data_IF_206101116308
#
_entry.id   IF_206101116308
#
_cell.length_a   1.000
_cell.length_b   1.000
_cell.length_c   1.000
_cell.angle_alpha   90.00
_cell.angle_beta   90.00
_cell.angle_gamma   90.00
#
_symmetry.space_group_name_H-M   'P 1'
#
loop_
_entity.id
_entity.type
_entity.pdbx_description
1 polymer ?
#
# COMPACT_ATOMS: atom_id res chain seq x y z
N UNK A 1 4.32 5.97 -8.89
CA UNK A 1 5.30 5.59 -8.60
C UNK A 1 6.40 5.14 -9.49
N UNK A 2 6.08 5.26 -11.40
CA UNK A 2 7.09 5.22 -11.93
C UNK A 2 8.17 5.80 -11.80
N UNK A 3 7.96 7.34 -11.57
CA UNK A 3 8.78 8.15 -11.19
C UNK A 3 10.04 7.96 -10.19
N UNK A 4 9.48 7.83 -9.03
CA UNK A 4 10.29 7.10 -7.78
C UNK A 4 11.01 6.00 -8.45
N UNK A 5 10.66 4.98 -8.94
CA UNK A 5 11.32 4.24 -9.52
C UNK A 5 12.56 4.36 -10.48
N UNK A 6 12.32 4.99 -11.13
CA UNK A 6 13.04 5.97 -12.09
C UNK A 6 14.25 6.79 -11.62
N UNK A 7 14.03 7.28 -10.81
CA UNK A 7 15.15 8.22 -9.82
C UNK A 7 15.72 7.46 -8.78
N UNK A 8 15.08 6.33 -8.21
CA UNK A 8 16.32 5.17 -7.65
C UNK A 8 16.76 4.69 -8.73
N UNK A 9 16.26 3.80 -9.38
CA UNK A 9 17.49 3.49 -10.87
C UNK A 9 18.08 4.08 -10.97
N UNK A 10 18.01 5.72 -11.04
CA UNK A 10 19.53 6.46 -11.73
C UNK A 10 20.09 6.86 -10.47
N UNK A 11 19.70 7.32 -9.02
CA UNK A 11 20.80 6.76 -8.31
C UNK A 11 21.76 5.79 -7.85
N UNK A 12 21.04 4.53 -8.01
CA UNK A 12 21.75 3.66 -7.98
C UNK A 12 22.72 3.04 -9.46
N UNK A 13 22.48 3.71 -10.29
CA UNK A 13 23.64 3.36 -11.48
C UNK A 13 24.25 4.65 -11.38
N UNK A 14 25.06 5.25 -10.50
CA UNK A 14 25.90 5.98 -9.68
C UNK A 14 26.19 5.64 -8.21
N UNK A 15 26.08 4.52 -8.15
CA UNK A 15 26.29 3.66 -6.51
C UNK A 15 26.11 4.31 -5.53
N UNK A 16 24.57 4.92 -5.32
CA UNK A 16 23.83 5.22 -4.48
C UNK A 16 22.73 4.95 -4.11
N UNK A 17 23.22 3.99 -3.57
CA UNK A 17 21.89 3.11 -2.71
C UNK A 17 22.52 1.75 -1.88
N UNK A 18 21.25 1.40 -1.14
CA UNK A 18 22.05 0.38 -0.38
C UNK A 18 21.69 -1.16 -0.80
N UNK A 19 22.94 -1.63 -0.04
CA UNK A 19 23.29 -3.16 -0.98
C UNK A 19 22.77 -4.00 -0.39
N UNK A 20 21.98 -4.14 0.66
CA UNK A 20 21.61 -5.08 1.42
C UNK A 20 19.36 -5.33 1.67
N UNK A 21 18.90 -6.05 1.66
CA UNK A 21 17.58 -5.89 1.69
C UNK A 21 17.21 -5.61 3.04
N UNK A 22 18.09 -5.90 3.83
CA UNK A 22 17.53 -5.32 5.92
C UNK A 22 17.92 -4.22 5.43
N UNK A 23 18.75 -3.65 5.18
CA UNK A 23 19.12 -2.39 5.26
C UNK A 23 17.42 -1.43 4.77
N UNK A 24 17.30 -2.05 3.73
CA UNK A 24 15.84 -1.38 2.65
C UNK A 24 14.65 -1.78 3.65
N UNK A 25 14.78 -2.72 4.29
CA UNK A 25 13.74 -2.78 5.10
C UNK A 25 13.49 -2.14 6.90
N UNK A 26 14.91 -1.76 6.80
CA UNK A 26 15.11 -1.20 8.20
C UNK A 26 14.79 0.49 8.19
N UNK A 27 14.86 0.91 6.75
CA UNK A 27 14.56 2.25 6.24
C UNK A 27 13.05 2.55 6.85
N UNK A 28 11.86 1.46 5.93
CA UNK A 28 10.73 1.33 5.61
C UNK A 28 10.46 1.71 7.68
N UNK A 29 10.78 0.58 7.97
CA UNK A 29 10.59 0.83 9.71
C UNK A 29 10.87 2.14 10.34
N UNK A 30 11.87 2.86 9.72
CA UNK A 30 11.94 4.44 10.71
C UNK A 30 10.95 5.06 10.01
N UNK A 31 11.03 4.80 8.41
CA UNK A 31 9.65 6.19 8.25
C UNK A 31 8.42 5.77 8.69
N UNK A 32 8.15 4.43 8.85
CA UNK A 32 6.42 4.46 9.73
C UNK A 32 6.72 4.56 10.95
N UNK A 33 8.06 4.72 11.43
CA UNK A 33 7.89 5.37 12.93
C UNK A 33 7.62 6.63 13.26
N UNK A 34 8.23 7.46 12.49
CA UNK A 34 8.51 8.84 11.83
C UNK A 34 7.32 9.04 11.55
N UNK A 35 6.83 8.38 10.51
CA UNK A 35 5.19 8.41 10.23
C UNK A 35 4.06 8.95 11.76
N UNK A 36 4.42 7.73 12.40
CA UNK A 36 3.20 7.51 14.00
C UNK A 36 3.71 8.72 14.76
N UNK A 37 4.80 9.28 14.53
CA UNK A 37 5.00 10.09 15.88
C UNK A 37 4.35 11.74 15.17
N UNK A 38 4.59 11.62 13.99
CA UNK A 38 3.67 12.87 12.97
C UNK A 38 2.07 12.86 13.43
N UNK A 39 1.98 11.70 12.88
CA UNK A 39 0.31 11.76 13.62
C UNK A 39 0.13 11.93 14.89
N UNK A 40 1.08 11.22 15.96
CA UNK A 40 0.64 11.82 17.72
C UNK A 40 0.77 13.34 17.76
N UNK A 41 2.11 14.00 17.15
CA UNK A 41 1.85 15.42 17.11
C UNK A 41 0.85 16.13 15.87
N UNK A 42 0.20 15.74 15.84
CA UNK A 42 -1.06 16.52 14.58
C UNK A 42 -0.25 17.55 13.71
N UNK A 43 1.04 17.25 13.11
CA UNK A 43 1.25 17.90 12.44
C UNK A 43 1.06 17.64 11.08
N UNK A 44 0.22 18.15 10.23
CA UNK A 44 -0.44 17.85 9.05
C UNK A 44 0.66 17.85 8.07
N UNK A 45 1.24 19.05 8.06
CA UNK A 45 2.71 19.12 6.67
C UNK A 45 3.57 17.89 7.40
N UNK A 46 3.97 17.52 8.69
CA UNK A 46 4.87 16.48 9.01
C UNK A 46 4.09 15.01 8.50
N UNK A 47 3.07 14.87 8.46
CA UNK A 47 2.20 13.76 8.04
C UNK A 47 2.18 13.52 6.30
N UNK A 48 2.31 14.45 6.04
CA UNK A 48 2.02 14.56 4.60
C UNK A 48 3.44 14.23 4.12
N UNK A 49 4.64 14.44 4.10
CA UNK A 49 5.77 14.78 3.78
C UNK A 49 6.54 13.11 4.26
N UNK A 50 6.37 12.52 6.12
CA UNK A 50 6.44 11.27 6.00
C UNK A 50 5.46 10.26 5.18
N UNK A 51 4.30 10.00 5.19
CA UNK A 51 4.00 9.80 4.20
C UNK A 51 4.53 9.39 2.99
N UNK A 52 4.64 10.45 2.25
CA UNK A 52 5.39 10.81 1.35
C UNK A 52 6.40 9.80 0.93
N UNK A 53 7.13 10.11 2.17
CA UNK A 53 9.32 9.34 2.54
C UNK A 53 8.21 7.54 3.00
N UNK A 54 7.46 7.21 2.67
CA UNK A 54 6.83 5.63 3.47
C UNK A 54 6.39 5.18 1.95
N UNK A 55 5.60 5.93 1.29
CA UNK A 55 5.49 5.39 -0.39
C UNK A 55 6.74 5.35 -0.91
N UNK A 56 8.07 6.28 -0.71
CA UNK A 56 9.18 6.29 -1.35
C UNK A 56 10.19 4.75 -1.16
N UNK A 57 9.92 4.60 0.31
CA UNK A 57 10.68 3.66 0.89
C UNK A 57 9.83 2.46 -0.14
N UNK A 58 8.99 2.05 0.19
CA UNK A 58 7.99 0.85 -0.58
C UNK A 58 8.59 0.96 -1.90
N UNK A 59 8.44 2.04 -3.07
CA UNK A 59 9.02 1.64 -4.52
C UNK A 59 10.56 1.26 -3.83
N UNK A 60 11.44 1.37 -3.21
CA UNK A 60 13.00 1.21 -3.15
C UNK A 60 12.72 -0.53 -2.62
N UNK A 61 11.89 -0.53 -1.84
CA UNK A 61 11.54 -2.08 -1.59
C UNK A 61 11.77 -3.35 -2.43
N UNK A 62 10.40 -2.60 -3.19
CA UNK A 62 10.07 -3.43 -4.30
C UNK A 62 11.30 -3.86 -5.48
N UNK A 63 12.22 -2.35 -5.41
CA UNK A 63 12.96 -2.96 -6.61
C UNK A 63 14.26 -3.85 -6.09
N UNK A 64 14.38 -3.68 -4.93
CA UNK A 64 15.44 -4.28 -4.42
C UNK A 64 14.58 -5.76 -4.28
N UNK A 65 13.69 -6.24 -3.97
CA UNK A 65 13.13 -7.80 -4.68
C UNK A 65 13.06 -8.02 -5.89
N UNK A 66 13.48 -6.90 -6.89
CA UNK A 66 13.49 -7.63 -8.47
C UNK A 66 11.60 -7.51 -8.80
N UNK A 67 10.91 -6.63 -8.52
CA UNK A 67 9.51 -6.36 -8.39
C UNK A 67 9.51 -4.84 -9.20
N UNK A 68 8.55 -4.41 -10.18
CA UNK A 68 8.17 -3.78 -10.54
C UNK A 68 6.60 -2.76 -9.85
N UNK A 69 7.44 -1.85 -8.91
CA UNK A 69 6.03 -1.54 -7.88
C UNK A 69 4.83 -1.04 -8.33
N UNK A 70 4.77 -0.42 -9.77
CA UNK A 70 3.74 -0.10 -10.52
C UNK A 70 2.37 -1.03 -10.77
N UNK A 71 3.67 -2.09 -11.55
CA UNK A 71 3.08 -3.66 -11.75
C UNK A 71 2.65 -4.48 -10.64
N UNK A 72 2.81 -3.97 -9.58
CA UNK A 72 3.10 -5.01 -8.26
C UNK A 72 1.90 -4.40 -7.69
N UNK A 73 1.50 -3.09 -7.66
CA UNK A 73 0.27 -2.60 -6.90
C UNK A 73 -0.70 -2.92 -7.72
N UNK A 74 -0.39 -2.24 -9.09
CA UNK A 74 -1.94 -2.56 -10.16
C UNK A 74 -2.60 -4.11 -10.13
N UNK A 75 -1.87 -5.37 -9.44
CA UNK A 75 -2.48 -6.57 -9.29
C UNK A 75 -3.25 -6.78 -7.92
N UNK A 76 -2.60 -6.11 -6.61
CA UNK A 76 -3.10 -5.52 -5.45
C UNK A 76 -4.62 -4.91 -5.83
N UNK A 77 -4.65 -3.84 -6.48
CA UNK A 77 -5.59 -3.00 -7.20
C UNK A 77 -6.77 -3.72 -7.38
N UNK A 78 -6.55 -4.98 -8.49
CA UNK A 78 -7.42 -5.58 -9.18
C UNK A 78 -8.01 -6.37 -8.66
N UNK A 79 -7.17 -7.26 -7.77
CA UNK A 79 -7.63 -8.09 -6.39
C UNK A 79 -8.91 -7.56 -5.63
N UNK A 80 -8.14 -6.51 -5.12
CA UNK A 80 -8.99 -5.51 -4.27
C UNK A 80 -10.71 -5.29 -5.23
N UNK A 81 -10.61 -4.82 -6.24
CA UNK A 81 -11.99 -4.76 -7.61
C UNK A 81 -12.74 -5.96 -7.22
N UNK A 82 -12.16 -6.92 -7.90
CA UNK A 82 -12.57 -8.34 -7.74
C UNK A 82 -13.21 -8.44 -6.56
N UNK A 83 -12.90 -8.21 -5.43
CA UNK A 83 -13.69 -8.42 -4.27
C UNK A 83 -14.35 -8.08 -4.17
N UNK A 84 -14.55 -6.67 -3.67
CA UNK A 84 -15.37 -5.61 -3.94
C UNK A 84 -16.83 -5.84 -4.39
N UNK A 85 -16.51 -6.51 -5.87
CA UNK A 85 -17.71 -6.55 -6.57
C UNK A 85 -18.19 -8.07 -6.29
N UNK A 86 -17.53 -8.80 -5.72
CA UNK A 86 -18.02 -10.08 -5.09
C UNK A 86 -19.25 -9.86 -3.78
N UNK A 87 -18.48 -8.61 -3.01
CA UNK A 87 -19.62 -8.39 -1.84
C UNK A 87 -20.25 -7.86 -3.01
N UNK A 88 -20.34 -6.68 -3.79
CA UNK A 88 -21.38 -5.65 -4.35
C UNK A 88 -22.97 -7.20 -4.81
N UNK A 89 -22.44 -7.76 -5.49
CA UNK A 89 -23.15 -9.77 -5.93
C UNK A 89 -23.32 -10.19 -4.77
N UNK A 90 -23.00 -10.18 -3.98
CA UNK A 90 -23.85 -10.71 -1.98
C UNK A 90 -24.63 -10.46 -2.03
N UNK A 91 -24.40 -8.87 -1.73
CA UNK A 91 -25.62 -8.14 -1.39
C UNK A 91 -26.79 -7.92 -2.11
N UNK A 92 -26.67 -7.41 -3.44
CA UNK A 92 -27.42 -7.45 -4.35
C UNK A 92 -28.71 -8.82 -4.60
N UNK A 93 -28.07 -9.95 -3.81
CA UNK A 93 -28.50 -11.34 -3.71
C UNK A 93 -29.67 -11.20 -2.59
N UNK A 94 -28.72 -10.89 -1.53
CA UNK A 94 -29.58 -10.49 -0.63
C UNK A 94 -30.47 -8.94 -0.04
N UNK A 95 -30.43 -8.31 -1.58
CA UNK A 95 -31.30 -7.43 -1.33
C UNK A 95 -31.16 -6.12 -0.27
N UNK A 96 -29.97 -6.15 -0.22
CA UNK A 96 -29.88 -5.43 0.90
C UNK A 96 -28.44 -4.46 0.22
N UNK A 97 -28.48 -2.89 -0.06
CA UNK A 97 -27.42 -2.35 -0.69
C UNK A 97 -26.02 -2.26 0.41
N UNK A 98 -24.91 -2.43 -0.46
CA UNK A 98 -23.45 -2.17 1.13
C UNK A 98 -24.05 -0.88 1.67
N UNK A 99 -24.22 0.03 1.01
CA UNK A 99 -24.49 1.42 2.09
C UNK A 99 -25.43 1.25 3.49
N UNK A 100 -26.11 0.09 3.63
CA UNK A 100 -27.10 0.43 4.16
C UNK A 100 -26.84 -0.86 5.24
N UNK A 101 -25.34 -1.61 5.23
CA UNK A 101 -25.26 -2.49 5.65
C UNK A 101 -24.07 -2.24 6.96
N UNK A 102 -23.68 -2.50 8.47
CA UNK A 102 -23.20 -1.91 8.93
C UNK A 102 -21.54 -2.53 9.27
N UNK A 103 -20.39 -2.08 9.77
CA UNK A 103 -19.15 -2.50 10.09
C UNK A 103 -18.83 -4.11 9.99
N UNK A 104 -19.72 -4.76 10.71
CA UNK A 104 -19.42 -5.78 10.76
C UNK A 104 -20.20 -6.90 9.66
N UNK A 105 -21.22 -6.19 9.18
CA UNK A 105 -21.81 -7.40 8.12
C UNK A 105 -21.05 -7.01 6.54
N UNK A 106 -20.39 -5.84 6.60
CA UNK A 106 -19.27 -5.89 5.77
C UNK A 106 -18.52 -6.56 5.68
N UNK A 107 -17.71 -6.60 7.31
CA UNK A 107 -16.37 -7.08 7.12
C UNK A 107 -16.79 -8.99 6.86
N UNK A 108 -18.20 -9.26 6.93
CA UNK A 108 -18.28 -11.20 6.77
C UNK A 108 -18.38 -10.74 5.58
N UNK A 109 -19.06 -9.90 4.46
CA UNK A 109 -18.90 -9.89 2.82
C UNK A 109 -17.54 -9.92 2.74
N UNK A 110 -16.81 -9.14 3.03
CA UNK A 110 -14.85 -9.12 2.45
C UNK A 110 -14.38 -10.38 2.76
N UNK A 111 -14.60 -11.16 3.76
CA UNK A 111 -14.22 -12.45 3.94
C UNK A 111 -14.87 -13.28 3.40
N UNK A 112 -16.11 -13.48 3.14
CA UNK A 112 -16.81 -14.67 2.12
C UNK A 112 -15.69 -14.27 1.08
N UNK A 113 -15.45 -13.41 0.17
CA UNK A 113 -15.24 -12.87 -0.73
C UNK A 113 -13.74 -13.17 -0.86
N UNK A 114 -13.19 -12.98 -0.25
CA UNK A 114 -11.65 -13.54 0.01
C UNK A 114 -11.42 -15.23 0.13
N UNK A 115 -12.48 -15.98 0.06
CA UNK A 115 -12.66 -17.31 -0.17
C UNK A 115 -13.16 -17.63 -1.16
N UNK A 116 -13.50 -16.58 -2.37
CA UNK A 116 -13.87 -17.30 -3.81
C UNK A 116 -12.93 -17.64 -4.31
#
# INVERSE_FOLDING_TARGET
>A
LPRAQKLQKRAAAVGFDWHEIGSVMQKLEEELEELRTAIGNDNAAAVREEMGDVLFSCVNLSRHLKLDAEATLRESSSKFEQRFRAMELMAAKAETPLHELDETALDSLWEKAKAL
#
